data_IF_222378908439
#
_entry.id   IF_222378908439
#
_cell.length_a   1.000
_cell.length_b   1.000
_cell.length_c   1.000
_cell.angle_alpha   90.00
_cell.angle_beta   90.00
_cell.angle_gamma   90.00
#
_symmetry.space_group_name_H-M   'P 1'
#
loop_
_entity.id
_entity.type
_entity.pdbx_description
1 polymer ?
#
# COMPACT_ATOMS: atom_id res chain seq x y z
N UNK A 1 10.66 1.34 -16.34
CA UNK A 1 10.52 2.54 -16.75
C UNK A 1 9.37 2.94 -17.52
N UNK A 2 8.34 1.82 -18.39
CA UNK A 2 7.19 2.33 -18.70
C UNK A 2 6.27 2.21 -17.49
N UNK A 3 5.95 1.40 -16.15
CA UNK A 3 5.21 1.13 -15.26
C UNK A 3 5.53 2.72 -13.97
N UNK A 4 6.26 3.31 -14.46
CA UNK A 4 6.26 4.89 -13.39
C UNK A 4 5.97 5.59 -14.21
N UNK A 5 6.07 6.01 -16.20
CA UNK A 5 5.26 6.62 -16.67
C UNK A 5 3.89 6.03 -16.92
N UNK A 6 3.41 5.14 -17.01
CA UNK A 6 1.94 4.24 -16.97
C UNK A 6 1.50 5.41 -15.64
N UNK A 7 2.32 4.81 -14.44
CA UNK A 7 1.24 5.85 -12.94
C UNK A 7 1.89 6.85 -13.31
N UNK A 8 2.79 7.48 -13.68
CA UNK A 8 2.70 9.18 -13.82
C UNK A 8 1.59 9.88 -14.13
N UNK A 9 1.56 8.73 -15.79
CA UNK A 9 -0.16 9.33 -16.41
C UNK A 9 -1.00 9.01 -15.56
N UNK A 10 -1.49 7.77 -15.09
CA UNK A 10 -2.64 7.29 -14.10
C UNK A 10 -2.84 8.96 -13.02
N UNK A 11 -1.42 9.41 -12.43
CA UNK A 11 -1.88 10.52 -11.45
C UNK A 11 -1.75 11.73 -12.02
N UNK A 12 -2.08 12.04 -13.76
CA UNK A 12 -1.87 13.42 -14.06
C UNK A 12 -0.34 14.28 -14.26
N UNK A 13 0.45 13.29 -14.12
CA UNK A 13 1.78 13.96 -14.46
C UNK A 13 2.71 13.65 -15.42
N UNK A 14 3.32 14.45 -15.75
CA UNK A 14 4.27 14.72 -17.16
C UNK A 14 6.21 14.02 -16.62
N UNK A 15 6.24 12.91 -16.71
CA UNK A 15 7.25 12.48 -15.66
C UNK A 15 8.34 12.71 -16.64
N UNK A 16 9.93 13.15 -16.88
CA UNK A 16 10.91 13.17 -17.86
C UNK A 16 11.86 12.74 -17.17
N UNK A 17 12.31 11.78 -17.88
CA UNK A 17 13.81 11.27 -17.57
C UNK A 17 14.57 12.26 -16.94
N UNK A 18 14.89 13.07 -16.57
CA UNK A 18 15.82 13.93 -15.77
C UNK A 18 15.03 13.81 -14.48
N UNK A 19 13.39 13.92 -14.43
CA UNK A 19 13.21 13.56 -12.61
C UNK A 19 13.62 12.03 -12.48
N UNK A 20 13.49 11.16 -13.04
CA UNK A 20 13.62 10.01 -12.37
C UNK A 20 15.13 9.88 -11.84
N UNK A 21 16.11 10.17 -12.64
CA UNK A 21 17.30 10.61 -12.55
C UNK A 21 17.66 11.59 -11.08
N UNK A 22 16.98 12.36 -11.04
CA UNK A 22 17.82 13.48 -9.80
C UNK A 22 16.80 12.13 -8.57
N UNK A 23 16.07 11.11 -8.85
CA UNK A 23 14.73 10.69 -7.90
C UNK A 23 15.90 9.30 -7.31
N UNK A 24 16.74 8.67 -8.14
CA UNK A 24 17.80 7.75 -7.63
C UNK A 24 18.66 8.08 -6.63
N UNK A 25 19.17 9.46 -7.35
CA UNK A 25 20.41 10.14 -6.62
C UNK A 25 19.68 10.47 -4.70
N UNK A 26 18.49 10.75 -5.01
CA UNK A 26 17.93 11.21 -3.43
C UNK A 26 17.53 9.83 -2.73
N UNK A 27 17.28 9.12 -3.11
CA UNK A 27 17.19 7.77 -2.35
C UNK A 27 17.98 7.09 -1.78
N UNK A 28 19.73 7.24 -2.31
CA UNK A 28 20.65 6.26 -2.41
C UNK A 28 20.84 5.67 -0.92
N UNK A 29 20.31 6.07 0.06
CA UNK A 29 20.66 5.24 1.28
C UNK A 29 19.15 4.02 1.81
N UNK A 30 18.80 3.67 0.63
CA UNK A 30 17.61 2.54 0.57
C UNK A 30 18.33 1.12 -0.17
N UNK A 31 19.37 0.93 -0.88
CA UNK A 31 20.26 0.07 -1.94
C UNK A 31 21.08 0.22 -0.98
N UNK A 32 21.72 -0.43 -0.53
CA UNK A 32 23.62 -1.36 -0.26
C UNK A 32 23.96 -0.87 -0.99
N UNK A 33 25.31 -0.88 -0.72
CA UNK A 33 26.79 -0.10 -1.52
C UNK A 33 26.58 -1.58 -2.65
N UNK A 34 26.56 -3.04 -2.13
CA UNK A 34 26.55 -4.23 -3.15
C UNK A 34 25.24 -4.26 -4.27
N UNK A 35 24.36 -3.15 -3.70
CA UNK A 35 22.81 -3.64 -4.25
C UNK A 35 22.60 -2.55 -5.72
N UNK A 36 23.49 -1.12 -5.28
CA UNK A 36 23.64 -0.23 -6.23
C UNK A 36 25.07 -0.99 -7.54
N UNK A 37 25.87 -1.74 -7.05
CA UNK A 37 26.58 -2.31 -8.10
C UNK A 37 25.96 -2.99 -9.00
N UNK A 38 25.10 -3.98 -8.64
CA UNK A 38 24.45 -5.53 -9.27
C UNK A 38 23.40 -4.68 -10.23
N UNK A 39 22.89 -3.17 -9.87
CA UNK A 39 22.16 -2.04 -10.81
C UNK A 39 23.03 -1.59 -11.75
N UNK A 40 24.07 -1.91 -11.66
CA UNK A 40 24.74 -0.70 -13.21
C UNK A 40 24.99 -2.28 -13.98
N UNK A 41 24.99 -3.67 -13.52
CA UNK A 41 25.09 -4.52 -14.27
C UNK A 41 23.84 -4.78 -14.93
N UNK A 42 22.83 -4.63 -14.31
CA UNK A 42 21.39 -5.44 -14.89
C UNK A 42 21.06 -4.10 -15.63
N UNK A 43 21.54 -3.41 -15.22
CA UNK A 43 21.28 -1.88 -16.81
C UNK A 43 21.97 -2.04 -17.76
N UNK A 44 22.93 -2.78 -17.65
CA UNK A 44 23.73 -3.07 -19.38
C UNK A 44 23.34 -4.33 -19.90
N UNK A 45 22.97 -5.35 -19.40
CA UNK A 45 21.48 -6.23 -20.04
C UNK A 45 19.96 -5.71 -20.37
N UNK A 46 19.59 -4.78 -19.63
CA UNK A 46 18.38 -4.52 -20.01
C UNK A 46 18.09 -3.95 -21.21
N UNK A 47 19.17 -2.92 -21.77
CA UNK A 47 19.32 -2.30 -23.07
C UNK A 47 19.34 -3.73 -24.55
N UNK A 48 19.51 -4.55 -24.25
CA UNK A 48 19.75 -5.89 -25.04
C UNK A 48 18.29 -6.60 -25.62
N UNK A 49 17.08 -6.15 -24.85
CA UNK A 49 16.30 -6.87 -25.76
C UNK A 49 14.94 -5.87 -25.03
N UNK A 50 14.41 -5.61 -25.77
CA UNK A 50 13.10 -4.94 -25.47
C UNK A 50 11.64 -5.42 -27.02
N UNK A 51 10.74 -6.05 -26.74
CA UNK A 51 9.77 -6.18 -27.67
C UNK A 51 8.49 -5.93 -26.70
N UNK A 52 7.30 -5.59 -27.56
CA UNK A 52 6.00 -4.72 -27.14
C UNK A 52 4.99 -5.75 -26.56
N UNK A 53 4.23 -5.78 -25.85
CA UNK A 53 3.09 -6.43 -25.40
C UNK A 53 1.60 -5.32 -25.11
N UNK A 54 0.92 -5.81 -25.49
CA UNK A 54 -0.76 -5.13 -24.97
C UNK A 54 -1.56 -5.33 -24.58
N UNK A 55 -2.63 -4.25 -23.68
CA UNK A 55 -3.39 -4.57 -22.53
C UNK A 55 -4.52 -5.06 -22.28
N UNK A 56 -5.39 -5.75 -21.20
CA UNK A 56 -5.95 -6.58 -21.58
C UNK A 56 -7.41 -5.88 -20.50
N UNK A 57 -8.81 -5.94 -20.66
CA UNK A 57 -9.93 -5.36 -19.90
C UNK A 57 -9.95 -5.92 -18.26
N UNK A 58 -10.11 -4.94 -17.52
CA UNK A 58 -10.78 -4.81 -16.26
C UNK A 58 -12.36 -4.81 -15.52
N UNK A 59 -12.48 -6.54 -15.38
CA UNK A 59 -13.77 -6.27 -14.93
C UNK A 59 -14.45 -5.53 -13.53
N UNK A 60 -15.00 -4.68 -13.61
CA UNK A 60 -16.29 -4.20 -12.10
C UNK A 60 -16.47 -4.98 -11.72
N UNK A 61 -16.01 -4.40 -9.70
CA UNK A 61 -17.47 -4.65 -8.82
C UNK A 61 -16.70 -5.86 -7.51
N UNK A 62 -16.95 -5.79 -6.80
CA UNK A 62 -17.05 -5.82 -5.52
C UNK A 62 -16.20 -5.48 -3.69
N UNK A 63 -16.73 -4.24 -3.37
CA UNK A 63 -15.99 -4.09 -1.97
C UNK A 63 -14.98 -3.54 -1.60
N UNK A 64 -15.05 -2.35 -1.05
CA UNK A 64 -13.83 -1.34 -0.49
C UNK A 64 -14.34 -0.75 0.15
N UNK A 65 -14.20 -1.05 1.85
CA UNK A 65 -14.24 -0.33 3.08
C UNK A 65 -12.74 0.57 2.74
N UNK A 66 -13.17 2.24 2.10
CA UNK A 66 -12.29 3.00 2.02
C UNK A 66 -11.87 3.54 3.35
N UNK A 67 -10.53 2.78 3.93
CA UNK A 67 -10.01 2.88 4.89
C UNK A 67 -9.87 4.17 5.64
N UNK A 68 -9.63 4.97 5.12
CA UNK A 68 -9.73 6.13 5.66
C UNK A 68 -10.51 7.39 5.38
N UNK A 69 -11.22 7.24 3.81
CA UNK A 69 -11.90 8.40 2.88
C UNK A 69 -12.89 8.72 4.29
N UNK A 70 -13.67 8.22 4.99
CA UNK A 70 -15.03 8.29 5.57
C UNK A 70 -14.64 7.91 6.95
N UNK A 71 -13.58 8.18 7.39
CA UNK A 71 -13.29 8.10 9.01
C UNK A 71 -14.34 8.56 9.98
N UNK A 72 -13.96 10.48 9.27
CA UNK A 72 -14.66 11.27 10.60
C UNK A 72 -16.12 10.93 10.77
N UNK A 73 -17.37 10.30 9.80
CA UNK A 73 -18.34 10.03 9.80
C UNK A 73 -18.43 8.59 11.09
N UNK A 74 -17.29 8.26 11.56
CA UNK A 74 -17.73 7.14 12.71
C UNK A 74 -17.13 7.96 14.39
N UNK A 75 -18.74 7.45 15.19
CA UNK A 75 -17.81 7.70 16.69
C UNK A 75 -16.76 7.40 17.48
N UNK A 76 -16.36 6.01 17.11
CA UNK A 76 -15.47 5.11 17.25
C UNK A 76 -14.56 4.93 15.97
N UNK A 77 -13.30 5.33 16.27
CA UNK A 77 -11.99 4.96 15.27
C UNK A 77 -11.00 4.35 15.98
N UNK A 78 -10.31 3.26 15.64
CA UNK A 78 -8.98 2.86 15.84
C UNK A 78 -8.17 2.14 14.84
N UNK A 79 -6.99 2.94 15.32
CA UNK A 79 -5.78 2.80 14.26
C UNK A 79 -4.37 2.32 15.12
N UNK A 80 -3.62 1.99 14.15
CA UNK A 80 -2.47 1.61 14.73
C UNK A 80 -1.45 2.74 15.58
N UNK A 81 -0.85 3.03 16.29
CA UNK A 81 -0.04 3.71 16.90
C UNK A 81 1.03 4.60 15.70
N UNK A 82 1.30 3.80 14.67
CA UNK A 82 2.18 4.37 13.69
C UNK A 82 1.36 5.51 12.87
N UNK A 83 0.29 5.42 12.83
CA UNK A 83 -0.17 6.54 11.58
C UNK A 83 -1.49 7.00 12.36
N UNK A 84 -1.53 6.95 13.85
CA UNK A 84 -2.66 8.02 14.57
C UNK A 84 -1.64 9.59 14.70
N UNK A 85 -0.98 9.95 14.32
CA UNK A 85 0.14 11.15 13.95
C UNK A 85 -1.21 11.44 12.24
N UNK A 86 -0.88 10.84 11.31
CA UNK A 86 -0.91 11.40 10.11
C UNK A 86 -2.83 11.34 9.88
N UNK A 87 -3.65 11.01 11.12
CA UNK A 87 -5.21 10.49 10.79
C UNK A 87 -5.30 12.18 11.77
N UNK A 88 -4.82 12.32 13.18
CA UNK A 88 -5.03 13.39 13.57
C UNK A 88 -4.86 14.73 13.21
N UNK A 89 -4.34 14.86 12.21
CA UNK A 89 -3.43 15.78 11.11
C UNK A 89 -4.33 15.59 10.12
N UNK A 90 -4.93 15.19 9.75
CA UNK A 90 -5.80 14.37 8.58
C UNK A 90 -4.65 14.79 7.15
N UNK A 91 -3.75 13.85 7.17
CA UNK A 91 -2.47 14.41 6.23
C UNK A 91 -2.56 13.09 5.60
N UNK A 92 -3.32 13.77 3.96
CA UNK A 92 -2.96 12.69 3.27
C UNK A 92 -1.53 12.08 2.76
N UNK A 93 -0.59 12.49 2.75
CA UNK A 93 0.75 11.98 2.68
C UNK A 93 1.04 10.83 3.36
N UNK A 94 0.72 11.32 4.96
CA UNK A 94 1.14 9.93 6.16
C UNK A 94 0.17 8.50 6.15
N UNK A 95 -0.92 9.44 5.93
CA UNK A 95 -2.04 8.80 5.70
C UNK A 95 -2.31 7.40 4.25
N UNK A 96 -0.97 7.68 3.71
CA UNK A 96 -1.08 7.12 1.97
C UNK A 96 -2.43 7.21 1.12
N UNK A 97 -3.15 8.65 1.12
CA UNK A 97 -4.65 8.28 0.58
C UNK A 97 -4.03 9.46 -0.50
N UNK A 98 -4.34 8.40 -1.88
CA UNK A 98 -4.30 8.62 -3.29
C UNK A 98 -5.97 8.55 -3.63
N UNK A 99 -6.52 9.22 -4.76
CA UNK A 99 -7.39 8.81 -4.93
C UNK A 99 -7.68 9.77 -6.10
N UNK A 100 -8.25 8.89 -7.23
CA UNK A 100 -8.07 9.42 -8.79
C UNK A 100 -10.01 9.75 -9.13
N UNK A 101 -9.75 10.56 -10.10
CA UNK A 101 -11.65 10.63 -10.55
C UNK A 101 -12.34 9.87 -11.11
N UNK A 102 -11.22 8.79 -11.58
CA UNK A 102 -11.78 7.27 -12.13
C UNK A 102 -12.24 6.66 -10.75
N UNK A 103 -12.18 6.72 -10.00
CA UNK A 103 -12.41 5.95 -8.47
C UNK A 103 -13.38 6.00 -8.18
N UNK A 104 -14.09 7.48 -8.53
CA UNK A 104 -15.27 8.26 -8.03
C UNK A 104 -16.46 8.00 -8.74
N UNK A 105 -17.33 6.57 -8.10
CA UNK A 105 -18.46 6.59 -9.40
C UNK A 105 -19.24 7.65 -9.16
N UNK A 106 -19.78 8.76 -8.17
CA UNK A 106 -20.49 10.08 -7.86
C UNK A 106 -19.87 10.90 -6.95
N UNK A 107 -19.64 12.10 -7.92
CA UNK A 107 -18.74 13.49 -7.64
C UNK A 107 -19.86 13.71 -6.19
N UNK A 108 -19.03 14.07 -5.03
CA UNK A 108 -19.91 14.31 -3.99
C UNK A 108 -20.29 15.68 -3.76
N UNK A 109 -19.91 16.77 -4.76
CA UNK A 109 -20.75 18.21 -5.02
C UNK A 109 -20.07 17.80 -6.35
N UNK A 110 -21.10 19.38 -6.99
CA UNK A 110 -20.65 19.52 -8.05
C UNK A 110 -19.53 20.50 -8.25
N UNK A 111 -18.99 20.24 -9.49
CA UNK A 111 -17.46 20.76 -9.48
C UNK A 111 -16.35 20.09 -8.43
N UNK A 112 -16.36 19.05 -7.76
CA UNK A 112 -15.48 18.10 -6.93
C UNK A 112 -14.74 17.57 -8.26
N UNK A 113 -13.24 17.43 -7.86
CA UNK A 113 -12.02 16.33 -8.18
C UNK A 113 -11.81 15.80 -6.84
N UNK A 114 -11.06 14.25 -7.41
CA UNK A 114 -9.97 13.99 -6.65
C UNK A 114 -8.79 14.75 -6.13
N UNK A 115 -8.42 15.40 -6.64
CA UNK A 115 -7.69 16.82 -6.73
C UNK A 115 -8.15 17.49 -5.25
N UNK A 116 -9.11 17.72 -5.39
CA UNK A 116 -9.33 18.53 -3.80
C UNK A 116 -9.87 17.74 -2.62
N UNK A 117 -9.74 16.10 -3.06
CA UNK A 117 -10.25 15.27 -1.45
C UNK A 117 -8.55 15.80 -0.56
N UNK A 118 -9.35 15.41 1.11
CA UNK A 118 -8.23 15.62 2.05
C UNK A 118 -9.07 14.59 3.16
N UNK A 119 -7.71 13.83 3.87
CA UNK A 119 -8.13 13.67 4.86
C UNK A 119 -8.65 14.32 5.89
N UNK A 120 -10.11 14.10 6.65
CA UNK A 120 -10.67 14.84 7.54
C UNK A 120 -10.11 14.35 8.94
N UNK A 121 -9.14 15.18 9.45
CA UNK A 121 -8.80 14.93 10.48
C UNK A 121 -9.64 14.48 11.77
N UNK A 122 -8.92 13.25 12.56
CA UNK A 122 -10.65 12.32 13.18
C UNK A 122 -9.12 12.06 14.43
N UNK A 123 -9.24 12.40 15.70
CA UNK A 123 -8.86 12.26 16.78
C UNK A 123 -9.27 10.55 17.16
N UNK A 124 -8.48 9.10 17.08
CA UNK A 124 -9.09 8.38 17.32
C UNK A 124 -8.87 7.61 18.78
N UNK A 125 -10.16 6.86 19.15
CA UNK A 125 -10.76 7.10 19.84
C UNK A 125 -9.57 5.66 20.68
N UNK A 126 -9.68 4.83 19.75
CA UNK A 126 -7.90 3.90 20.27
C UNK A 126 -7.07 4.13 19.61
N UNK A 127 -6.18 3.92 19.87
CA UNK A 127 -4.43 3.68 19.36
C UNK A 127 -4.40 2.29 20.08
N UNK A 128 -3.84 1.96 18.92
CA UNK A 128 -4.09 0.40 19.00
C UNK A 128 -2.57 0.35 18.79
N UNK A 129 -1.77 -1.22 19.19
CA UNK A 129 -0.30 -1.84 18.87
C UNK A 129 -0.54 -3.12 18.62
N UNK A 130 0.71 -3.76 17.86
CA UNK A 130 0.71 -5.37 17.86
C UNK A 130 0.48 -6.47 19.14
N UNK A 131 -0.50 -7.12 19.05
CA UNK A 131 -1.04 -7.83 20.15
C UNK A 131 -2.55 -7.85 20.77
N UNK A 132 -2.99 -6.46 20.68
CA UNK A 132 -3.78 -6.11 21.21
C UNK A 132 -4.83 -6.81 21.12
N UNK A 133 -6.52 -7.14 21.85
CA UNK A 133 -7.33 -7.81 21.28
C UNK A 133 -8.85 -6.69 21.52
N UNK A 134 -9.48 -6.65 20.20
CA UNK A 134 -10.85 -5.96 20.52
C UNK A 134 -11.67 -6.78 20.48
N UNK A 135 -12.55 -6.43 21.56
CA UNK A 135 -13.92 -7.71 22.16
C UNK A 135 -14.96 -6.91 21.40
N UNK A 136 -15.35 -7.34 20.53
CA UNK A 136 -16.89 -7.16 20.22
C UNK A 136 -18.03 -8.46 20.39
N UNK A 137 -18.27 -8.04 21.49
CA UNK A 137 -19.38 -9.25 22.05
C UNK A 137 -18.38 -10.70 21.81
N UNK A 138 -19.30 -11.58 21.76
CA UNK A 138 -18.42 -12.45 21.97
C UNK A 138 -17.37 -13.16 20.83
N UNK A 139 -16.81 -12.02 20.11
CA UNK A 139 -16.20 -12.12 19.05
C UNK A 139 -14.36 -11.16 19.73
N UNK A 140 -13.47 -11.57 19.44
CA UNK A 140 -12.62 -11.46 20.00
C UNK A 140 -11.08 -11.39 18.86
N UNK A 141 -10.73 -10.01 18.03
CA UNK A 141 -10.23 -9.65 17.10
C UNK A 141 -8.65 -9.44 18.05
N UNK A 142 -7.70 -10.08 17.63
CA UNK A 142 -6.11 -9.58 17.37
C UNK A 142 -5.40 -9.10 16.70
N UNK A 143 -5.32 -7.90 17.03
CA UNK A 143 -4.42 -6.74 16.26
C UNK A 143 -2.85 -7.37 16.04
N UNK A 144 -2.93 -7.43 14.71
CA UNK A 144 -1.14 -8.38 14.30
C UNK A 144 -0.72 -6.56 13.40
N UNK A 145 0.47 -6.32 13.79
CA UNK A 145 1.16 -4.97 13.19
C UNK A 145 1.99 -5.73 11.81
N UNK A 146 1.34 -5.14 10.65
CA UNK A 146 1.89 -5.87 9.48
C UNK A 146 2.25 -5.07 8.54
N UNK A 147 3.81 -3.90 8.61
CA UNK A 147 4.17 -3.14 8.26
C UNK A 147 4.36 -3.93 6.89
N UNK A 148 4.50 -2.63 5.93
CA UNK A 148 4.91 -2.87 4.53
C UNK A 148 4.28 -2.34 3.30
N UNK A 149 3.12 -2.57 3.39
CA UNK A 149 2.27 -1.65 2.56
C UNK A 149 2.04 -0.25 3.07
N UNK A 150 2.03 -0.09 4.21
CA UNK A 150 1.74 1.58 5.35
C UNK A 150 2.82 1.30 6.34
N UNK A 151 2.94 2.51 7.38
CA UNK A 151 3.84 1.83 8.31
C UNK A 151 2.66 1.64 9.55
N UNK A 152 1.59 1.90 9.54
CA UNK A 152 0.30 1.52 10.61
C UNK A 152 -0.53 0.36 9.81
N UNK A 153 0.00 -0.32 8.75
CA UNK A 153 -0.99 -1.65 8.07
C UNK A 153 -0.75 -2.60 9.57
N UNK A 154 -2.34 -2.74 9.55
CA UNK A 154 -2.60 -3.95 10.68
C UNK A 154 -3.52 -4.85 10.15
N UNK A 155 -3.46 -6.22 10.27
CA UNK A 155 -4.51 -7.30 10.47
C UNK A 155 -5.35 -7.36 11.79
N UNK A 156 -6.64 -7.69 11.33
CA UNK A 156 -7.47 -8.11 12.80
C UNK A 156 -7.62 -9.46 12.62
N UNK A 157 -7.31 -10.34 13.64
CA UNK A 157 -6.79 -12.05 13.10
C UNK A 157 -8.24 -12.28 14.56
N UNK A 158 -9.20 -13.08 14.04
CA UNK A 158 -10.49 -13.90 14.45
C UNK A 158 -9.29 -15.28 14.69
N UNK A 159 -9.37 -16.06 16.02
CA UNK A 159 -8.22 -16.87 15.94
C UNK A 159 -9.27 -18.09 15.85
N UNK A 160 -10.32 -18.13 16.63
CA UNK A 160 -11.54 -19.37 16.75
C UNK A 160 -11.98 -19.59 15.59
N UNK A 161 -12.42 -18.70 14.31
CA UNK A 161 -12.84 -18.96 13.53
C UNK A 161 -11.77 -19.20 12.24
N UNK A 162 -10.55 -18.78 12.33
CA UNK A 162 -9.27 -18.61 11.45
C UNK A 162 -9.77 -17.65 10.25
N UNK A 163 -10.00 -16.76 10.82
CA UNK A 163 -10.95 -15.45 10.04
C UNK A 163 -9.37 -13.93 9.83
N UNK A 164 -8.30 -14.31 9.13
CA UNK A 164 -7.94 -12.83 8.82
C UNK A 164 -8.53 -12.03 8.34
N UNK A 165 -8.90 -10.16 8.44
CA UNK A 165 -9.03 -9.60 7.98
C UNK A 165 -7.93 -8.65 7.57
N UNK A 166 -7.61 -8.52 6.12
CA UNK A 166 -5.74 -8.42 5.67
C UNK A 166 -5.91 -6.74 5.40
N UNK A 167 -6.95 -6.11 5.57
CA UNK A 167 -7.22 -5.07 4.93
C UNK A 167 -6.13 -4.68 3.50
N UNK A 168 -5.57 -3.59 3.53
CA UNK A 168 -4.35 -3.82 2.27
C UNK A 168 -3.03 -4.19 2.40
N UNK A 169 -2.73 -4.86 3.84
CA UNK A 169 -1.79 -5.57 4.06
C UNK A 169 -1.67 -7.21 2.81
N UNK A 170 -2.68 -7.46 2.18
CA UNK A 170 -2.68 -8.54 1.54
C UNK A 170 -3.93 -8.51 0.96
N UNK A 171 -3.90 -8.95 -0.76
CA UNK A 171 -5.45 -9.68 -1.58
C UNK A 171 -4.77 -9.87 -2.62
N UNK A 172 -5.90 -10.38 -3.37
CA UNK A 172 -5.59 -10.82 -4.46
C UNK A 172 -5.30 -10.26 -5.73
N UNK A 173 -4.47 -9.50 -5.91
CA UNK A 173 -3.84 -8.58 -7.03
C UNK A 173 -2.80 -8.03 -6.58
N UNK A 174 -1.72 -7.18 -6.66
CA UNK A 174 -0.39 -6.62 -6.83
C UNK A 174 -0.65 -5.54 -5.56
N UNK A 175 0.99 -6.74 -4.82
CA UNK A 175 0.49 -6.18 -3.59
C UNK A 175 1.54 -4.36 -3.65
N UNK A 176 1.09 -3.64 -2.89
CA UNK A 176 1.34 -2.17 -3.20
C UNK A 176 2.28 -2.00 -2.35
N UNK A 177 3.74 -1.23 -2.53
CA UNK A 177 4.89 -1.27 -1.90
C UNK A 177 5.91 -0.24 -1.87
N UNK A 178 5.28 0.52 -2.86
CA UNK A 178 5.60 1.82 -3.50
C UNK A 178 5.08 2.80 -2.43
N UNK A 179 4.53 3.13 -1.74
CA UNK A 179 3.95 4.23 -0.83
C UNK A 179 4.97 4.85 -0.17
N UNK A 180 4.93 6.30 -0.10
CA UNK A 180 5.72 7.27 0.47
C UNK A 180 6.58 6.33 1.79
N UNK A 181 5.85 5.92 2.46
CA UNK A 181 6.33 4.59 3.60
C UNK A 181 6.28 3.53 3.50
N UNK A 182 6.17 2.78 2.27
CA UNK A 182 6.53 1.50 2.41
C UNK A 182 7.48 0.78 2.22
N UNK A 183 8.09 0.29 3.37
CA UNK A 183 9.24 -0.51 2.77
C UNK A 183 8.97 -2.48 2.99
N UNK A 184 10.14 -2.57 1.62
CA UNK A 184 10.21 -4.41 1.63
C UNK A 184 10.67 -4.79 2.44
N UNK A 185 11.66 -4.62 3.02
CA UNK A 185 12.03 -5.17 4.42
C UNK A 185 11.13 -5.71 5.32
N UNK A 186 10.30 -4.84 5.72
CA UNK A 186 8.98 -4.99 6.57
C UNK A 186 8.16 -5.59 5.99
N UNK A 187 7.57 -5.32 4.46
CA UNK A 187 6.58 -6.50 4.02
C UNK A 187 7.08 -8.18 3.88
N UNK A 188 8.68 -7.77 3.72
CA UNK A 188 9.31 -9.63 3.22
C UNK A 188 8.72 -10.08 4.80
N UNK A 189 9.47 -9.20 5.90
CA UNK A 189 8.65 -9.71 7.10
C UNK A 189 7.41 -9.85 7.63
N UNK A 190 6.47 -9.12 7.35
CA UNK A 190 5.06 -9.41 7.26
C UNK A 190 4.43 -10.86 6.28
N UNK A 191 5.27 -10.57 5.50
CA UNK A 191 5.12 -12.09 4.31
C UNK A 191 5.35 -13.53 4.80
N UNK A 192 6.51 -13.48 5.80
CA UNK A 192 6.59 -14.43 6.68
C UNK A 192 5.72 -15.09 7.37
N UNK A 193 5.58 -14.00 7.88
CA UNK A 193 4.65 -14.46 9.62
C UNK A 193 3.28 -14.26 8.81
N UNK A 194 2.27 -14.20 7.43
CA UNK A 194 1.35 -14.34 6.79
C UNK A 194 1.45 -16.21 6.61
N UNK A 195 2.80 -16.73 5.87
CA UNK A 195 3.18 -17.93 5.64
C UNK A 195 3.09 -18.76 6.97
N UNK A 196 3.51 -18.22 8.46
CA UNK A 196 3.46 -18.47 9.51
C UNK A 196 2.36 -19.14 9.91
N UNK A 197 1.11 -18.14 9.84
CA UNK A 197 -0.05 -18.06 10.20
C UNK A 197 -1.08 -18.90 9.55
N UNK A 198 -0.37 -19.61 8.27
CA UNK A 198 -0.76 -20.85 7.41
C UNK A 198 -0.14 -21.69 7.59
N UNK A 199 0.54 -21.96 7.65
CA UNK A 199 1.53 -23.12 7.81
C UNK A 199 1.04 -23.67 9.45
N UNK A 200 0.87 -23.11 10.21
CA UNK A 200 0.23 -23.39 11.70
C UNK A 200 -1.37 -23.73 11.57
N UNK A 201 -1.83 -23.55 10.37
CA UNK A 201 -3.67 -23.85 10.66
C UNK A 201 -3.88 -22.35 11.47
N UNK A 202 -3.47 -21.13 11.40
CA UNK A 202 -4.56 -20.34 12.23
C UNK A 202 -5.47 -19.38 10.85
N UNK A 203 -5.17 -19.79 9.99
CA UNK A 203 -5.87 -18.99 8.97
C UNK A 203 -6.86 -20.00 7.74
N UNK A 204 -7.71 -20.13 7.63
CA UNK A 204 -8.11 -20.52 6.83
C UNK A 204 -8.91 -19.70 5.77
N UNK A 205 -9.48 -18.44 5.48
CA UNK A 205 -10.30 -17.49 5.24
C UNK A 205 -9.65 -15.98 5.49
N UNK A 206 -9.17 -15.19 4.23
CA UNK A 206 -8.33 -13.88 4.10
C UNK A 206 -9.95 -13.06 3.96
N UNK A 207 -10.32 -12.21 4.49
CA UNK A 207 -11.07 -11.07 4.09
C UNK A 207 -10.53 -9.72 3.52
N UNK A 208 -10.08 -9.54 2.66
CA UNK A 208 -8.95 -8.26 1.92
C UNK A 208 -10.02 -6.84 2.07
N UNK A 209 -9.53 -5.94 2.45
CA UNK A 209 -9.67 -4.74 1.92
C UNK A 209 -10.65 -4.62 0.35
N UNK A 210 -9.41 -4.84 -0.54
CA UNK A 210 -10.06 -4.98 -1.82
C UNK A 210 -9.97 -6.56 -2.15
N UNK A 211 -10.38 -6.80 -3.24
CA UNK A 211 -11.18 -7.80 -4.43
C UNK A 211 -11.62 -9.10 -3.39
N UNK A 212 -12.22 -9.86 -3.97
CA UNK A 212 -12.72 -11.12 -3.56
C UNK A 212 -11.97 -11.42 -2.46
N UNK A 213 -13.19 -12.24 -1.47
CA UNK A 213 -12.27 -13.55 -0.14
C UNK A 213 -11.71 -14.42 -0.98
N UNK A 214 -10.51 -15.10 0.00
CA UNK A 214 -9.47 -16.00 -0.45
C UNK A 214 -9.44 -16.62 0.66
N UNK A 215 -8.78 -17.73 0.26
CA UNK A 215 -8.40 -19.11 1.38
C UNK A 215 -6.85 -19.19 1.59
N UNK A 216 -6.57 -20.11 2.40
CA UNK A 216 -5.12 -20.12 3.43
C UNK A 216 -4.22 -20.38 2.19
N UNK A 217 -4.49 -21.35 0.91
CA UNK A 217 -3.40 -21.55 -0.19
C UNK A 217 -3.22 -20.16 -0.96
N UNK A 218 -4.10 -19.72 -1.70
CA UNK A 218 -4.00 -18.08 -1.85
C UNK A 218 -3.09 -17.23 -1.41
N UNK A 219 -2.97 -17.19 -0.69
CA UNK A 219 -2.65 -16.70 1.26
C UNK A 219 -1.18 -16.75 0.77
N UNK A 220 -1.12 -18.04 0.97
CA UNK A 220 0.59 -18.72 0.88
C UNK A 220 1.32 -18.44 -0.30
N UNK A 221 0.53 -18.25 -1.36
CA UNK A 221 1.14 -18.43 -2.73
C UNK A 221 1.40 -16.92 -2.80
N UNK A 222 0.42 -15.70 -1.95
CA UNK A 222 0.60 -14.29 -2.68
C UNK A 222 1.86 -13.96 -1.82
N UNK A 223 1.97 -14.57 -0.52
CA UNK A 223 2.84 -14.16 0.33
C UNK A 223 4.35 -14.62 0.07
N UNK A 224 4.24 -15.88 -0.84
CA UNK A 224 5.34 -16.42 -1.15
C UNK A 224 6.40 -15.70 -2.13
N UNK A 225 5.49 -15.60 -3.41
CA UNK A 225 5.47 -14.71 -4.35
C UNK A 225 6.58 -13.63 -4.05
N UNK A 226 5.81 -12.75 -3.49
CA UNK A 226 6.64 -10.90 -2.98
C UNK A 226 7.75 -11.90 -2.65
N UNK A 227 7.67 -13.07 -1.41
CA UNK A 227 9.20 -12.77 -0.88
C UNK A 227 10.03 -13.14 -2.48
N UNK A 228 9.85 -14.13 -3.02
CA UNK A 228 10.31 -14.30 -4.41
C UNK A 228 10.79 -13.33 -5.24
N UNK A 229 9.83 -12.57 -5.33
CA UNK A 229 10.29 -11.37 -6.23
C UNK A 229 10.86 -10.15 -5.64
N UNK A 230 10.98 -9.73 -4.38
CA UNK A 230 11.36 -9.06 -3.75
C UNK A 230 12.91 -8.46 -3.86
N UNK A 231 13.96 -9.18 -4.98
CA UNK A 231 15.01 -8.81 -5.22
C UNK A 231 15.32 -7.08 -5.71
N UNK A 232 16.58 -7.24 -6.25
CA UNK A 232 17.10 -5.98 -6.51
C UNK A 232 16.25 -4.78 -7.61
N UNK A 233 15.86 -5.85 -8.49
CA UNK A 233 15.23 -4.86 -10.00
C UNK A 233 13.76 -4.29 -8.99
N UNK A 234 13.33 -5.35 -7.96
CA UNK A 234 12.27 -5.25 -7.50
C UNK A 234 12.39 -3.57 -6.89
N UNK A 235 13.40 -3.79 -5.96
CA UNK A 235 13.64 -2.78 -5.12
C UNK A 235 13.94 -1.19 -6.37
N UNK A 236 14.80 -1.17 -7.17
CA UNK A 236 14.94 -0.17 -7.70
C UNK A 236 13.72 0.34 -8.81
N UNK A 237 12.77 -0.38 -8.46
CA UNK A 237 11.54 0.28 -9.54
C UNK A 237 10.44 0.28 -8.59
N UNK A 238 9.89 -0.15 -7.39
CA UNK A 238 9.55 0.57 -6.11
C UNK A 238 10.11 2.01 -5.89
N UNK A 239 11.70 2.01 -5.71
CA UNK A 239 12.21 3.10 -5.54
C UNK A 239 11.64 4.53 -6.13
N UNK A 240 11.95 4.04 -7.32
CA UNK A 240 11.52 5.27 -8.47
C UNK A 240 10.24 5.32 -8.51
N UNK A 241 9.01 4.24 -8.22
CA UNK A 241 7.75 4.71 -8.45
C UNK A 241 7.35 5.33 -6.76
N UNK A 242 7.74 5.31 -5.73
CA UNK A 242 7.77 5.65 -4.92
C UNK A 242 8.05 7.68 -4.74
N UNK A 243 9.04 7.73 -5.55
CA UNK A 243 9.89 8.64 -5.91
C UNK A 243 8.51 9.40 -6.27
N UNK A 244 7.93 9.00 -7.38
CA UNK A 244 6.77 9.67 -8.21
C UNK A 244 5.88 9.75 -7.10
N UNK A 245 5.31 8.55 -6.54
CA UNK A 245 4.33 8.72 -5.61
C UNK A 245 4.38 9.91 -4.53
N UNK A 246 5.56 10.15 -4.02
CA UNK A 246 5.71 11.24 -2.81
C UNK A 246 5.64 12.46 -3.47
N UNK A 247 6.46 12.87 -5.06
CA UNK A 247 5.87 14.07 -5.50
C UNK A 247 4.56 14.19 -5.38
N UNK A 248 3.62 13.57 -6.00
CA UNK A 248 2.42 13.60 -6.57
C UNK A 248 1.77 13.82 -5.42
N UNK A 249 1.80 12.86 -4.30
CA UNK A 249 1.12 13.72 -2.53
C UNK A 249 1.40 14.66 -2.22
N UNK A 250 3.16 14.94 -2.04
CA UNK A 250 3.22 16.42 -1.62
C UNK A 250 2.36 17.27 -2.61
N UNK A 251 2.49 17.54 -3.88
CA UNK A 251 2.13 18.62 -4.26
C UNK A 251 0.41 18.38 -4.62
N UNK A 252 -0.49 16.95 -3.98
CA UNK A 252 -1.28 17.42 -3.65
C UNK A 252 -2.00 17.86 -1.82
N UNK A 253 -0.85 17.51 -1.39
CA UNK A 253 -0.87 17.84 -0.25
C UNK A 253 -0.79 19.43 0.53
N UNK A 254 0.28 20.24 -0.52
CA UNK A 254 1.23 21.57 -0.62
C UNK A 254 0.25 22.82 -0.77
N UNK A 255 -0.58 22.57 -1.90
CA UNK A 255 -1.30 23.73 -2.93
C UNK A 255 -2.29 24.26 -1.92
N UNK A 256 -2.44 24.28 -0.87
CA UNK A 256 -3.28 25.24 0.34
C UNK A 256 -2.98 25.69 1.47
N UNK A 257 -1.38 25.88 1.76
CA UNK A 257 -0.74 26.50 2.49
C UNK A 257 -0.84 27.72 1.97
N UNK A 258 -1.28 28.47 1.44
CA UNK A 258 -1.77 29.77 0.85
C UNK A 258 -2.79 30.57 1.54
#
# INVERSE_FOLDING_TARGET
>A
MEDIVALGRAMGLEVTEEDICELVVGHDWELSTQELVELQAEAMEEQASLGEEEPGEEQLSTTKLKELLGLHQFEEVAVHSAEAGALRRGDNYEAVTWLSDSEVVRQPSPGWSARQFRVRPVQPSLVLQDGDVISLGDTQLTVMHMPGHSRGSICLHDKERKILFSGDVVYDGSMIDWLPYSRINDYVATCQRLIELVNRGLVEKVLPGHFNTFGAERLYHLASNYISNAGLCHKVSTCAMRSVASLALRATNSRTAS
#
